data_IF_555541687802
#
_entry.id   IF_555541687802
#
_cell.length_a   1.000
_cell.length_b   1.000
_cell.length_c   1.000
_cell.angle_alpha   90.00
_cell.angle_beta   90.00
_cell.angle_gamma   90.00
#
_symmetry.space_group_name_H-M   'P 1'
#
loop_
_entity.id
_entity.type
_entity.pdbx_description
1 polymer ?
#
# COMPACT_ATOMS: atom_id res chain seq x y z
N UNK A 1 31.07 -6.72 11.65
CA UNK A 1 30.89 -7.10 9.77
C UNK A 1 29.58 -7.25 9.54
N UNK A 2 29.43 -6.21 9.09
CA UNK A 2 27.72 -6.03 8.24
C UNK A 2 27.70 -7.32 6.96
N UNK A 3 26.77 -8.29 7.63
CA UNK A 3 26.89 -8.70 6.17
C UNK A 3 26.05 -8.36 5.25
N UNK A 4 27.16 -7.89 4.12
CA UNK A 4 26.32 -7.25 2.32
C UNK A 4 25.46 -8.60 2.21
N UNK A 5 23.98 -7.99 2.00
CA UNK A 5 22.89 -8.97 1.53
C UNK A 5 23.24 -8.43 0.17
N UNK A 6 22.84 -9.41 -0.74
CA UNK A 6 22.84 -9.70 -2.17
C UNK A 6 21.81 -8.55 -2.79
N UNK A 7 22.31 -8.19 -4.03
CA UNK A 7 20.92 -7.46 -4.53
C UNK A 7 19.52 -7.96 -4.60
N UNK A 8 19.78 -9.14 -4.26
CA UNK A 8 18.27 -9.98 -5.05
C UNK A 8 18.11 -11.17 -3.72
N UNK A 9 16.65 -10.92 -2.92
CA UNK A 9 16.12 -11.84 -2.20
C UNK A 9 15.11 -12.36 -2.97
N UNK A 10 15.42 -13.72 -3.53
CA UNK A 10 14.77 -14.58 -4.26
C UNK A 10 13.79 -15.18 -3.48
N UNK A 11 12.49 -15.26 -3.85
CA UNK A 11 11.36 -15.79 -3.28
C UNK A 11 11.17 -15.25 -1.88
N UNK A 12 10.91 -14.48 -1.19
CA UNK A 12 10.62 -13.08 -0.28
C UNK A 12 8.64 -13.30 -0.05
N UNK A 13 8.18 -13.59 1.33
CA UNK A 13 6.70 -12.89 1.27
C UNK A 13 6.97 -11.82 1.77
N UNK A 14 5.58 -11.69 1.98
CA UNK A 14 5.35 -9.61 2.49
C UNK A 14 5.93 -9.88 3.54
N UNK A 15 5.55 -10.73 4.70
CA UNK A 15 5.63 -10.52 5.83
C UNK A 15 7.56 -10.45 6.49
N UNK A 16 7.94 -11.34 6.19
CA UNK A 16 9.45 -11.60 6.00
C UNK A 16 10.00 -9.88 5.48
N UNK A 17 9.23 -9.35 4.73
CA UNK A 17 10.04 -8.22 4.14
C UNK A 17 9.23 -7.36 4.75
N UNK A 18 8.04 -6.98 5.20
CA UNK A 18 7.58 -5.53 5.82
C UNK A 18 7.91 -5.66 7.40
N UNK A 19 7.90 -6.63 8.45
CA UNK A 19 8.96 -6.60 9.79
C UNK A 19 9.96 -6.17 9.99
N UNK A 20 11.07 -6.00 9.17
CA UNK A 20 12.25 -5.02 8.88
C UNK A 20 12.22 -4.01 8.45
N UNK A 21 11.60 -3.83 7.48
CA UNK A 21 11.81 -2.32 6.60
C UNK A 21 9.82 -2.12 6.82
N UNK A 22 9.94 -0.12 6.40
CA UNK A 22 9.07 0.75 6.41
C UNK A 22 8.99 0.32 4.87
N UNK A 23 7.71 0.54 4.52
CA UNK A 23 7.44 0.61 3.19
C UNK A 23 6.67 2.19 2.54
N UNK A 24 6.89 2.96 1.94
CA UNK A 24 6.83 4.49 1.39
C UNK A 24 6.20 4.02 -0.08
N UNK A 25 5.41 4.64 -0.48
CA UNK A 25 4.90 4.29 -1.97
C UNK A 25 5.24 5.74 -2.35
N UNK A 26 6.03 5.99 -2.99
CA UNK A 26 6.88 7.52 -3.88
C UNK A 26 5.72 7.99 -4.63
N UNK A 27 6.05 9.50 -4.32
CA UNK A 27 5.33 10.38 -5.49
C UNK A 27 4.90 10.22 -6.64
N UNK A 28 5.94 9.62 -7.45
CA UNK A 28 5.67 9.12 -9.11
C UNK A 28 4.92 7.85 -8.86
N UNK A 29 4.34 7.12 -7.99
CA UNK A 29 3.46 5.96 -7.90
C UNK A 29 2.25 6.59 -8.55
N UNK A 30 1.15 6.04 -8.70
CA UNK A 30 -0.09 6.12 -9.35
C UNK A 30 -1.39 5.76 -8.26
N UNK A 31 -1.96 6.04 -8.13
CA UNK A 31 -3.05 5.92 -6.86
C UNK A 31 -3.11 3.61 -7.13
N UNK A 32 -3.77 3.79 -5.68
CA UNK A 32 -3.83 2.03 -5.70
C UNK A 32 -5.60 2.11 -6.44
N UNK A 33 -5.46 1.32 -7.56
CA UNK A 33 -6.48 1.35 -7.93
C UNK A 33 -6.65 -0.36 -8.28
N UNK A 34 -6.04 -1.32 -7.89
CA UNK A 34 -5.77 -2.84 -7.58
C UNK A 34 -7.44 -2.85 -6.91
N UNK A 35 -7.69 -2.82 -6.32
CA UNK A 35 -8.74 -3.18 -5.43
C UNK A 35 -10.17 -1.97 -5.59
N UNK A 36 -10.33 -1.12 -6.51
CA UNK A 36 -11.78 -0.53 -7.59
C UNK A 36 -12.47 -1.42 -8.02
N UNK A 37 -13.53 -0.90 -7.55
CA UNK A 37 -14.92 -1.67 -8.44
C UNK A 37 -14.76 -1.31 -9.62
N UNK A 38 -14.28 -0.52 -10.13
CA UNK A 38 -14.07 -0.30 -11.75
C UNK A 38 -13.15 -1.40 -11.99
N UNK A 39 -12.16 -2.31 -11.75
CA UNK A 39 -11.55 -2.94 -11.95
C UNK A 39 -11.73 -4.24 -11.33
N UNK A 40 -12.59 -4.48 -11.23
CA UNK A 40 -13.74 -6.09 -9.62
C UNK A 40 -13.35 -6.62 -10.93
N UNK A 41 -13.03 -7.16 -12.47
CA UNK A 41 -12.89 -8.68 -12.41
C UNK A 41 -11.55 -9.01 -12.59
N UNK A 42 -10.71 -7.84 -12.43
CA UNK A 42 -9.50 -8.09 -12.43
C UNK A 42 -8.72 -8.36 -10.63
N UNK A 43 -9.52 -7.66 -10.00
CA UNK A 43 -9.55 -7.67 -8.49
C UNK A 43 -9.91 -9.13 -8.21
N UNK A 44 -11.39 -9.48 -8.65
CA UNK A 44 -11.50 -10.80 -8.16
C UNK A 44 -10.62 -12.08 -8.41
N UNK A 45 -10.23 -11.64 -10.36
CA UNK A 45 -9.09 -12.97 -10.34
C UNK A 45 -8.09 -12.65 -9.52
N UNK A 46 -7.46 -11.73 -9.16
CA UNK A 46 -5.91 -11.75 -8.07
C UNK A 46 -6.94 -12.14 -7.08
N UNK A 47 -7.68 -11.67 -5.81
CA UNK A 47 -7.58 -12.39 -5.04
C UNK A 47 -8.23 -13.92 -4.79
N UNK A 48 -8.93 -14.55 -5.90
CA UNK A 48 -9.34 -15.84 -6.41
C UNK A 48 -7.53 -16.63 -6.24
N UNK A 49 -6.52 -16.13 -7.09
CA UNK A 49 -4.77 -16.31 -7.29
C UNK A 49 -4.51 -16.00 -5.68
N UNK A 50 -4.54 -15.64 -5.16
CA UNK A 50 -4.07 -15.59 -3.20
C UNK A 50 -5.26 -16.62 -2.24
N UNK A 51 -6.63 -16.54 -2.53
CA UNK A 51 -6.94 -17.74 -2.17
C UNK A 51 -6.68 -18.82 -2.48
N UNK A 52 -6.24 -19.00 -3.90
CA UNK A 52 -6.37 -20.09 -4.07
C UNK A 52 -4.73 -21.00 -3.60
N UNK A 53 -3.71 -20.32 -3.30
CA UNK A 53 -2.89 -20.41 -2.89
C UNK A 53 -2.47 -20.32 -1.52
N UNK A 54 -3.88 -19.72 -0.57
CA UNK A 54 -3.74 -20.21 0.61
C UNK A 54 -4.69 -21.36 1.32
N UNK A 55 -5.19 -21.60 0.18
CA UNK A 55 -5.95 -23.24 0.69
C UNK A 55 -5.20 -24.38 -0.15
N UNK A 56 -4.53 -24.20 -1.13
CA UNK A 56 -3.77 -25.46 -1.95
C UNK A 56 -2.23 -25.23 -1.56
N UNK A 57 -1.76 -26.15 -1.26
CA UNK A 57 -0.74 -26.53 -1.08
C UNK A 57 0.23 -26.62 -2.33
N UNK A 58 -0.31 -26.85 -3.53
CA UNK A 58 0.10 -27.38 -4.53
C UNK A 58 0.34 -26.23 -5.43
N UNK A 59 -0.56 -25.32 -5.23
CA UNK A 59 -0.65 -24.41 -5.85
C UNK A 59 -0.25 -22.32 -5.58
N UNK A 60 0.91 -22.37 -5.01
CA UNK A 60 2.09 -20.97 -5.02
C UNK A 60 1.66 -20.21 -5.70
N UNK A 61 1.53 -19.12 -5.32
CA UNK A 61 1.08 -17.67 -5.93
C UNK A 61 2.48 -16.87 -6.42
N UNK A 62 3.24 -16.56 -7.24
CA UNK A 62 4.19 -16.34 -7.51
C UNK A 62 3.79 -14.58 -8.08
N UNK A 63 4.34 -13.96 -7.27
CA UNK A 63 3.85 -12.56 -7.51
C UNK A 63 5.19 -11.48 -8.64
N UNK A 64 5.66 -12.76 -9.17
CA UNK A 64 6.95 -12.14 -9.89
C UNK A 64 7.61 -10.64 -9.24
N UNK A 65 8.57 -9.85 -9.34
CA UNK A 65 9.61 -9.06 -9.09
C UNK A 65 8.51 -7.80 -8.60
N UNK A 66 9.31 -7.26 -7.70
CA UNK A 66 8.94 -6.35 -7.24
C UNK A 66 10.77 -5.59 -6.62
N UNK A 67 10.72 -4.41 -7.20
CA UNK A 67 11.96 -3.80 -7.45
C UNK A 67 11.26 -2.33 -6.92
N UNK A 68 12.43 -1.62 -6.00
CA UNK A 68 12.57 -0.23 -5.68
C UNK A 68 14.02 -0.26 -4.99
N UNK A 69 14.22 0.52 -4.25
CA UNK A 69 15.35 1.82 -3.59
C UNK A 69 14.88 1.41 -2.01
N UNK A 70 15.84 1.64 -1.27
CA UNK A 70 16.38 1.23 0.39
C UNK A 70 16.75 2.71 0.57
N UNK A 71 15.73 3.74 1.34
CA UNK A 71 16.43 4.79 1.90
C UNK A 71 16.14 5.05 3.37
N UNK A 72 17.17 5.44 4.52
CA UNK A 72 16.84 5.45 6.00
C UNK A 72 15.65 4.80 6.13
N UNK A 73 15.55 3.02 6.12
CA UNK A 73 14.65 2.40 6.45
C UNK A 73 13.81 2.26 6.23
N UNK A 74 13.38 2.85 5.14
CA UNK A 74 12.04 2.53 3.92
C UNK A 74 12.31 1.92 2.66
N UNK A 75 11.50 1.07 2.34
CA UNK A 75 11.68 0.64 1.26
C UNK A 75 10.62 1.95 -0.01
N UNK A 76 11.27 2.03 -1.01
CA UNK A 76 10.39 2.78 -1.90
C UNK A 76 10.29 2.07 -3.00
N UNK A 77 9.06 0.94 -3.27
CA UNK A 77 9.04 0.46 -4.87
C UNK A 77 8.41 1.36 -5.78
N UNK A 78 9.42 0.98 -7.30
CA UNK A 78 9.73 1.28 -8.25
C UNK A 78 8.58 1.00 -9.22
N UNK A 79 8.31 -0.47 -8.83
CA UNK A 79 7.30 -1.29 -9.36
C UNK A 79 6.92 -2.51 -8.14
N UNK A 80 5.83 -2.64 -8.44
CA UNK A 80 4.58 -3.57 -7.54
C UNK A 80 3.87 -3.03 -6.26
N UNK A 81 4.22 -1.71 -6.37
CA UNK A 81 3.27 -1.04 -5.02
C UNK A 81 1.83 -1.71 -5.45
N UNK A 82 1.11 -1.74 -6.18
CA UNK A 82 -0.39 -2.27 -6.23
C UNK A 82 -0.08 -3.47 -5.55
N UNK A 83 0.73 -4.54 -5.77
CA UNK A 83 0.42 -6.01 -4.90
C UNK A 83 1.17 -5.83 -3.23
N UNK A 84 1.92 -5.25 -3.03
CA UNK A 84 2.55 -4.57 -1.87
C UNK A 84 1.21 -4.13 -0.92
N UNK A 85 0.35 -3.27 -1.30
CA UNK A 85 -1.02 -2.33 -0.76
C UNK A 85 -2.07 -3.15 -0.63
N UNK A 86 -2.22 -4.53 -2.00
CA UNK A 86 -3.55 -5.53 -1.33
C UNK A 86 -2.54 -6.66 -0.44
N UNK A 87 -1.02 -7.07 -0.68
CA UNK A 87 -0.40 -7.72 0.69
C UNK A 87 -0.64 -7.17 2.10
N UNK A 88 -0.34 -5.83 2.19
CA UNK A 88 -0.19 -5.10 3.28
C UNK A 88 -1.96 -5.48 4.09
N UNK A 89 -3.13 -4.99 3.25
CA UNK A 89 -4.89 -4.90 3.30
C UNK A 89 -5.03 -6.58 3.63
N UNK A 90 -4.70 -7.80 2.72
CA UNK A 90 -4.69 -9.10 3.35
C UNK A 90 -4.02 -9.28 4.19
N UNK A 91 -2.99 -8.96 4.68
CA UNK A 91 -2.48 -9.67 6.12
C UNK A 91 -3.18 -9.18 7.59
N UNK A 92 -3.60 -7.78 7.20
CA UNK A 92 -4.70 -6.41 7.97
C UNK A 92 -5.91 -7.66 8.35
N UNK A 93 -6.55 -8.04 7.22
CA UNK A 93 -7.89 -8.77 6.93
C UNK A 93 -7.46 -10.22 7.81
N UNK A 94 -6.65 -11.10 7.31
CA UNK A 94 -6.62 -12.35 7.87
C UNK A 94 -6.19 -12.07 9.53
N UNK A 95 -5.35 -11.18 10.16
CA UNK A 95 -4.90 -11.41 11.09
C UNK A 95 -6.29 -11.03 11.93
N UNK A 96 -6.84 -10.14 11.46
CA UNK A 96 -8.10 -9.56 12.40
C UNK A 96 -9.13 -10.72 12.45
N UNK A 97 -9.27 -11.40 11.51
CA UNK A 97 -10.44 -12.98 11.00
C UNK A 97 -10.04 -13.76 12.20
N UNK A 98 -8.57 -13.46 12.49
CA UNK A 98 -8.00 -14.51 12.85
C UNK A 98 -8.45 -14.38 14.63
N UNK A 99 -7.82 -13.03 14.88
CA UNK A 99 -8.00 -12.46 16.46
C UNK A 99 -9.26 -12.77 16.55
N UNK A 100 -10.70 -12.64 15.76
CA UNK A 100 -12.48 -13.24 16.03
C UNK A 100 -12.68 -14.22 16.19
N UNK A 101 -11.84 -15.03 15.22
CA UNK A 101 -12.40 -16.74 15.17
C UNK A 101 -11.52 -17.50 16.23
N UNK A 102 -10.26 -17.24 16.33
CA UNK A 102 -9.34 -18.05 17.00
C UNK A 102 -8.28 -17.10 17.51
N UNK A 103 -8.62 -16.84 18.95
CA UNK A 103 -7.97 -15.38 19.88
C UNK A 103 -6.73 -15.69 20.10
N UNK A 104 -6.53 -17.65 20.68
CA UNK A 104 -5.12 -18.11 21.56
C UNK A 104 -4.21 -18.52 20.11
N UNK A 105 -4.56 -18.71 19.19
CA UNK A 105 -3.35 -18.69 17.86
C UNK A 105 -3.17 -17.43 17.26
N UNK A 106 -4.10 -16.34 17.33
CA UNK A 106 -3.88 -15.08 16.97
C UNK A 106 -2.81 -14.54 18.13
N UNK A 107 -2.93 -14.87 19.02
CA UNK A 107 -1.86 -13.93 20.52
C UNK A 107 -0.36 -14.97 19.74
N UNK A 108 -0.63 -16.12 19.93
CA UNK A 108 0.59 -17.18 19.96
C UNK A 108 1.59 -16.35 18.18
N UNK A 109 0.81 -16.67 17.00
CA UNK A 109 1.54 -15.90 15.66
C UNK A 109 2.10 -14.76 15.94
N UNK A 110 1.00 -13.28 16.49
CA UNK A 110 1.79 -12.21 16.81
C UNK A 110 2.83 -11.96 18.16
N UNK A 111 2.96 -12.74 18.39
CA UNK A 111 4.41 -12.70 19.22
C UNK A 111 6.05 -12.64 18.81
N UNK A 112 5.37 -13.43 17.36
CA UNK A 112 6.69 -13.55 16.65
C UNK A 112 6.69 -12.48 15.32
N UNK A 113 5.61 -11.83 15.00
CA UNK A 113 5.35 -10.86 13.84
C UNK A 113 4.95 -9.32 14.25
N UNK A 114 6.15 -8.37 14.26
CA UNK A 114 6.19 -7.08 14.07
C UNK A 114 5.04 -6.47 13.26
N UNK A 115 3.34 -6.61 12.74
CA UNK A 115 3.27 -6.30 11.98
C UNK A 115 2.66 -4.34 12.02
N UNK A 116 2.53 -4.18 13.42
CA UNK A 116 2.13 -2.91 13.33
C UNK A 116 2.81 -1.91 14.12
N UNK A 117 4.18 -2.19 14.18
CA UNK A 117 5.45 -1.67 14.39
C UNK A 117 6.01 -1.01 13.16
N UNK A 118 5.62 -1.43 11.94
CA UNK A 118 6.53 -0.69 10.33
C UNK A 118 5.10 0.03 10.09
N UNK A 119 5.55 0.67 9.17
CA UNK A 119 4.64 1.30 8.38
C UNK A 119 4.76 1.34 7.23
N UNK A 120 3.41 1.27 6.53
CA UNK A 120 3.01 1.75 5.13
C UNK A 120 2.76 2.97 4.82
N UNK A 121 3.03 3.43 4.02
CA UNK A 121 2.85 5.39 3.84
C UNK A 121 2.69 5.28 2.67
N UNK A 122 2.46 6.61 2.06
CA UNK A 122 2.32 7.14 0.88
C UNK A 122 2.95 8.43 1.03
N UNK A 123 4.35 8.94 -0.24
CA UNK A 123 4.90 9.96 0.29
C UNK A 123 4.02 11.38 0.25
N UNK A 124 3.57 11.21 -0.83
CA UNK A 124 2.40 13.00 -1.06
C UNK A 124 1.18 12.49 -0.67
N UNK A 125 0.48 11.40 -0.41
CA UNK A 125 -0.68 11.21 0.09
C UNK A 125 -1.24 11.12 1.47
N UNK A 126 -1.60 12.44 2.24
CA UNK A 126 -1.99 12.28 3.73
C UNK A 126 -2.83 11.52 4.01
N UNK A 127 -3.91 11.58 3.32
CA UNK A 127 -5.28 10.72 3.37
C UNK A 127 -4.52 9.19 3.76
N UNK A 128 -4.45 8.93 2.24
CA UNK A 128 -3.38 7.58 2.24
C UNK A 128 -2.57 6.86 3.28
N UNK A 129 -1.53 7.42 3.74
CA UNK A 129 -1.35 7.49 4.64
C UNK A 129 -1.73 7.40 6.00
N UNK A 130 -2.42 8.25 6.29
CA UNK A 130 -3.19 8.29 7.64
C UNK A 130 -4.41 7.56 7.85
N UNK A 131 -4.83 7.42 6.80
CA UNK A 131 -5.83 5.67 6.60
C UNK A 131 -5.15 4.31 6.99
N UNK A 132 -3.81 4.10 6.18
CA UNK A 132 -3.32 3.24 6.96
C UNK A 132 -2.95 3.01 8.42
N UNK A 133 -2.42 4.17 8.54
CA UNK A 133 -2.27 4.62 10.57
C UNK A 133 -2.81 3.94 11.04
N UNK A 134 -4.36 4.63 10.49
CA UNK A 134 -5.69 4.33 11.93
C UNK A 134 -5.81 2.90 11.69
N UNK A 135 -5.88 1.90 10.35
CA UNK A 135 -6.48 0.93 9.63
C UNK A 135 -5.58 -0.17 10.48
N UNK A 136 -4.02 -0.08 10.62
CA UNK A 136 -3.59 -1.10 11.25
C UNK A 136 -3.80 -1.19 12.98
N UNK A 137 -4.36 -0.19 13.86
CA UNK A 137 -4.33 -0.21 14.95
C UNK A 137 -6.32 -0.50 15.47
N UNK A 138 -6.82 -0.81 14.35
CA UNK A 138 -8.15 -0.84 14.29
C UNK A 138 -8.44 -2.19 14.07
N UNK A 139 -9.45 -2.61 14.77
CA UNK A 139 -9.67 -4.27 15.44
C UNK A 139 -11.33 -4.39 15.23
N UNK A 140 -11.72 -4.74 14.12
CA UNK A 140 -12.66 -4.62 14.11
C UNK A 140 -13.54 -5.91 15.25
N UNK A 141 -14.91 -6.08 15.72
CA UNK A 141 -15.18 -7.13 16.58
C UNK A 141 -15.87 -8.01 15.04
N UNK A 142 -16.25 -7.88 14.31
CA UNK A 142 -16.49 -8.91 13.41
C UNK A 142 -16.95 -8.87 12.21
N UNK A 143 -16.92 -9.49 11.08
CA UNK A 143 -16.75 -9.27 9.81
C UNK A 143 -18.02 -9.94 9.11
N UNK A 144 -19.18 -9.67 9.86
CA UNK A 144 -20.48 -10.00 9.34
C UNK A 144 -21.59 -9.06 8.49
N UNK A 145 -20.86 -7.62 8.62
CA UNK A 145 -21.41 -6.62 7.95
C UNK A 145 -19.99 -6.44 7.05
N UNK A 146 -20.22 -5.56 6.04
CA UNK A 146 -19.50 -4.55 4.76
C UNK A 146 -18.08 -4.08 5.70
N UNK A 147 -17.03 -4.14 5.52
CA UNK A 147 -15.86 -3.80 6.04
C UNK A 147 -15.94 -2.25 6.21
N UNK A 148 -15.91 -1.58 5.08
CA UNK A 148 -15.91 -0.30 4.57
C UNK A 148 -17.08 0.00 5.01
N UNK A 149 -18.20 0.14 5.65
CA UNK A 149 -19.17 0.67 6.54
C UNK A 149 -18.57 0.66 7.91
N UNK A 150 -18.25 0.16 8.48
CA UNK A 150 -17.93 -0.63 9.60
C UNK A 150 -16.65 0.55 9.96
N UNK A 151 -15.66 0.66 8.97
CA UNK A 151 -14.41 1.48 9.14
C UNK A 151 -15.13 3.32 8.83
N UNK A 152 -15.81 3.35 7.95
CA UNK A 152 -16.54 5.13 7.84
C UNK A 152 -17.23 5.61 8.90
N UNK A 153 -18.26 4.15 10.03
CA UNK A 153 -18.58 4.63 11.16
C UNK A 153 -17.28 5.07 11.84
N UNK A 154 -16.04 4.74 12.08
CA UNK A 154 -15.13 5.18 12.79
C UNK A 154 -15.08 6.42 13.20
N UNK A 155 -14.90 7.33 14.52
CA UNK A 155 -14.59 8.59 14.94
C UNK A 155 -13.14 8.95 14.15
N UNK A 156 -12.43 8.17 13.73
CA UNK A 156 -11.59 8.19 13.63
C UNK A 156 -11.54 8.36 11.82
N UNK A 157 -12.26 8.44 11.09
CA UNK A 157 -12.17 8.33 9.68
C UNK A 157 -12.65 9.31 9.21
N UNK A 158 -12.06 10.60 8.02
CA UNK A 158 -12.10 11.63 7.94
C UNK A 158 -13.34 11.70 7.06
N UNK A 159 -14.12 12.32 6.63
CA UNK A 159 -15.04 12.44 5.29
C UNK A 159 -14.32 13.12 4.27
N UNK A 160 -13.35 13.65 4.71
CA UNK A 160 -12.31 13.92 3.01
C UNK A 160 -11.43 12.83 2.08
N UNK A 161 -11.22 11.74 3.27
CA UNK A 161 -10.86 10.09 2.68
C UNK A 161 -11.67 9.68 1.65
N UNK A 162 -13.28 10.23 2.08
CA UNK A 162 -14.29 9.46 0.50
C UNK A 162 -14.08 9.88 -0.63
N UNK A 163 -12.98 10.88 -0.60
CA UNK A 163 -12.47 11.55 -2.26
C UNK A 163 -11.36 10.91 -2.10
N UNK A 164 -10.61 10.41 -1.66
CA UNK A 164 -9.04 10.00 -2.10
C UNK A 164 -9.14 8.33 -2.75
N UNK A 165 -8.65 8.46 -4.05
CA UNK A 165 -9.26 7.16 -4.70
C UNK A 165 -8.34 6.09 -4.16
N UNK A 166 -7.23 6.51 -3.90
CA UNK A 166 -6.83 5.16 -3.00
C UNK A 166 -7.46 4.65 -2.18
N UNK A 167 -8.25 5.60 -0.91
CA UNK A 167 -9.05 4.79 0.06
C UNK A 167 -10.01 4.36 0.17
N UNK A 168 -10.44 4.72 -1.23
CA UNK A 168 -11.69 4.22 -1.41
C UNK A 168 -11.76 2.77 -2.62
N UNK A 169 -10.55 2.59 -2.97
CA UNK A 169 -9.97 1.37 -3.45
C UNK A 169 -9.59 0.33 -2.52
N UNK A 170 -8.65 1.25 -1.62
CA UNK A 170 -8.54 0.00 -0.10
C UNK A 170 -9.85 -0.36 0.48
N UNK A 171 -10.84 0.69 0.44
CA UNK A 171 -11.99 -0.06 1.18
C UNK A 171 -12.67 -0.84 0.18
N UNK A 172 -12.63 -0.86 -0.88
CA UNK A 172 -13.25 -1.73 -1.95
C UNK A 172 -12.48 -3.36 -1.74
N UNK A 173 -11.28 -3.28 -1.97
CA UNK A 173 -10.43 -4.25 -1.73
C UNK A 173 -10.85 -5.32 -0.29
N UNK A 174 -10.89 -4.30 0.70
CA UNK A 174 -10.81 -5.00 2.03
C UNK A 174 -12.65 -5.43 2.20
N UNK A 175 -13.47 -5.30 1.44
CA UNK A 175 -15.30 -5.67 1.04
C UNK A 175 -15.10 -7.24 0.40
N UNK A 176 -14.24 -6.65 -0.78
CA UNK A 176 -13.41 -8.16 -1.12
C UNK A 176 -13.21 -8.90 -0.74
N UNK A 177 -12.14 -9.00 -0.59
CA UNK A 177 -11.60 -9.68 0.54
C UNK A 177 -12.64 -10.37 1.23
N UNK A 178 -13.31 -9.30 2.66
CA UNK A 178 -14.08 -10.07 3.24
C UNK A 178 -15.17 -11.05 1.99
N UNK A 179 -15.67 -10.70 1.32
CA UNK A 179 -16.46 -11.37 0.51
C UNK A 179 -15.71 -12.89 0.15
N UNK A 180 -14.95 -12.81 -0.28
CA UNK A 180 -13.93 -14.40 -0.83
C UNK A 180 -14.18 -15.49 0.59
N UNK A 181 -13.54 -14.35 1.51
CA UNK A 181 -12.77 -15.48 2.83
C UNK A 181 -14.07 -15.70 3.96
N UNK A 182 -15.15 -15.00 3.51
CA UNK A 182 -16.56 -14.96 4.45
C UNK A 182 -16.98 -16.38 4.94
N UNK A 183 -16.87 -17.19 3.85
CA UNK A 183 -17.19 -18.42 3.82
C UNK A 183 -16.57 -20.05 4.33
N UNK A 184 -15.34 -19.27 4.87
CA UNK A 184 -14.55 -20.71 4.80
C UNK A 184 -14.93 -21.52 5.77
N UNK A 185 -14.96 -22.91 6.05
CA UNK A 185 -14.97 -23.78 6.53
C UNK A 185 -13.80 -24.76 6.73
N UNK A 186 -13.01 -24.92 5.50
CA UNK A 186 -12.13 -25.65 5.09
C UNK A 186 -11.03 -24.72 4.19
N UNK A 187 -9.78 -24.76 4.32
CA UNK A 187 -8.66 -24.62 5.86
C UNK A 187 -9.41 -23.25 6.77
N UNK A 188 -9.56 -23.50 8.36
CA UNK A 188 -9.31 -22.36 9.04
C UNK A 188 -8.51 -21.54 9.06
N UNK A 189 -8.97 -20.25 9.18
CA UNK A 189 -8.33 -19.04 8.80
C UNK A 189 -7.26 -19.02 9.44
N UNK A 190 -6.90 -19.34 10.57
CA UNK A 190 -5.39 -19.70 11.13
C UNK A 190 -4.59 -20.59 10.41
N UNK A 191 -4.81 -21.64 9.98
CA UNK A 191 -4.06 -22.31 8.97
C UNK A 191 -4.10 -21.53 7.42
N UNK A 192 -5.43 -20.77 7.06
CA UNK A 192 -3.95 -20.03 5.93
C UNK A 192 -3.37 -18.85 6.45
N UNK A 193 -3.72 -18.24 7.73
CA UNK A 193 -2.66 -17.44 8.33
C UNK A 193 -1.14 -17.46 8.47
N UNK A 194 -1.21 -18.55 8.89
CA UNK A 194 0.39 -19.53 9.06
C UNK A 194 0.89 -19.92 7.82
N UNK A 195 0.15 -20.22 6.81
CA UNK A 195 0.23 -20.37 5.15
C UNK A 195 1.20 -19.02 4.98
N UNK A 196 0.34 -17.90 5.18
CA UNK A 196 0.36 -16.65 4.34
C UNK A 196 1.88 -16.07 4.94
N UNK A 197 2.31 -16.57 6.68
CA UNK A 197 3.52 -15.64 7.56
C UNK A 197 4.42 -16.70 7.21
N UNK A 198 4.05 -17.68 6.98
CA UNK A 198 5.53 -18.76 7.68
C UNK A 198 5.71 -19.62 6.14
N UNK A 199 4.78 -20.02 5.09
CA UNK A 199 5.34 -20.73 3.83
C UNK A 199 5.50 -19.91 2.67
N UNK A 200 6.21 -19.66 1.36
CA UNK A 200 5.86 -19.28 0.35
C UNK A 200 4.70 -19.16 -0.33
N UNK A 201 3.87 -19.46 0.33
CA UNK A 201 2.58 -19.66 -0.48
C UNK A 201 2.00 -18.22 -1.65
N UNK A 202 2.50 -17.25 -0.83
CA UNK A 202 2.76 -16.06 -1.86
C UNK A 202 4.05 -15.30 -1.52
N UNK A 203 4.69 -15.19 -2.72
CA UNK A 203 5.87 -15.06 -2.84
C UNK A 203 6.54 -13.92 -3.53
N UNK A 204 7.33 -13.38 -4.13
CA UNK A 204 7.96 -12.36 -4.70
C UNK A 204 9.41 -12.54 -4.92
N UNK A 205 10.05 -12.05 -6.04
CA UNK A 205 11.40 -11.36 -6.27
C UNK A 205 11.46 -10.19 -5.83
N UNK A 206 12.83 -9.91 -5.08
CA UNK A 206 12.68 -8.72 -4.49
C UNK A 206 14.06 -8.43 -5.04
N UNK A 207 14.33 -6.75 -5.41
CA UNK A 207 15.32 -6.43 -6.71
C UNK A 207 15.49 -5.20 -5.97
N UNK A 208 16.91 -4.78 -5.07
CA UNK A 208 17.15 -3.41 -4.40
C UNK A 208 17.74 -2.82 -6.44
N UNK A 209 17.42 -1.50 -6.47
CA UNK A 209 17.76 -1.31 -7.70
C UNK A 209 18.87 0.19 -7.02
N UNK A 210 18.95 0.04 -5.82
CA UNK A 210 19.88 1.21 -4.99
C UNK A 210 21.07 1.63 -5.80
N UNK A 211 21.48 0.33 -6.13
CA UNK A 211 23.27 0.81 -7.25
C UNK A 211 23.11 1.60 -8.31
N UNK A 212 21.55 1.19 -9.15
CA UNK A 212 21.69 1.83 -10.09
C UNK A 212 21.34 3.62 -10.67
N UNK A 213 21.47 4.21 -9.87
CA UNK A 213 21.40 5.35 -9.99
C UNK A 213 20.07 5.51 -10.86
N UNK A 214 18.84 5.06 -10.74
CA UNK A 214 17.64 5.36 -11.54
C UNK A 214 17.46 6.63 -11.47
N UNK A 215 17.62 7.55 -12.65
CA UNK A 215 17.08 8.28 -12.99
C UNK A 215 15.66 8.58 -12.91
N UNK A 216 14.94 9.86 -12.70
CA UNK A 216 13.33 9.83 -12.58
C UNK A 216 12.68 9.39 -14.08
N UNK A 217 13.82 9.92 -15.21
CA UNK A 217 13.72 9.31 -16.57
C UNK A 217 13.38 7.72 -16.55
N UNK A 218 14.56 6.78 -16.21
CA UNK A 218 14.56 5.34 -16.59
C UNK A 218 12.89 4.75 -16.03
N UNK A 219 12.78 5.35 -14.85
CA UNK A 219 11.49 5.03 -13.96
C UNK A 219 10.13 5.18 -15.10
N UNK A 220 10.04 6.58 -15.41
CA UNK A 220 9.29 6.55 -16.43
C UNK A 220 9.27 5.75 -17.59
N UNK A 221 10.06 5.29 -17.86
CA UNK A 221 10.40 4.02 -19.22
C UNK A 221 10.48 3.27 -18.95
N UNK A 222 10.25 2.33 -17.38
CA UNK A 222 10.08 1.43 -17.08
C UNK A 222 8.54 1.27 -16.43
N UNK A 223 7.89 1.90 -15.90
CA UNK A 223 6.45 2.15 -15.80
C UNK A 223 5.67 2.59 -17.19
N UNK A 224 6.39 2.81 -18.56
CA UNK A 224 5.95 3.16 -19.46
C UNK A 224 5.50 1.49 -19.87
N UNK A 225 5.89 0.27 -19.92
CA UNK A 225 5.61 -0.85 -20.37
C UNK A 225 4.25 -1.70 -19.71
N UNK A 226 3.74 -0.71 -18.74
CA UNK A 226 2.49 -1.25 -17.81
C UNK A 226 1.37 -0.30 -19.05
N UNK A 227 0.11 0.53 -18.28
CA UNK A 227 -0.66 1.47 -18.51
C UNK A 227 0.25 2.72 -18.30
N UNK A 228 0.38 3.41 -20.23
CA UNK A 228 1.36 4.40 -20.17
C UNK A 228 0.28 5.48 -19.00
N UNK A 229 1.23 6.42 -18.13
CA UNK A 229 0.72 7.38 -17.43
C UNK A 229 -0.03 8.20 -18.63
N UNK A 230 -1.03 9.53 -17.86
CA UNK A 230 -1.72 9.65 -18.41
C UNK A 230 -0.67 11.28 -18.19
N UNK A 231 -1.08 12.04 -19.76
CA UNK A 231 -0.61 13.07 -19.78
C UNK A 231 -0.54 14.33 -18.47
N UNK A 232 -1.39 14.36 -18.05
CA UNK A 232 -1.78 15.15 -16.47
C UNK A 232 -0.50 14.51 -15.55
N UNK A 233 -0.41 13.04 -15.51
CA UNK A 233 0.26 12.45 -14.78
C UNK A 233 1.60 12.77 -14.90
N UNK A 234 2.29 12.88 -16.07
CA UNK A 234 3.52 13.31 -16.76
C UNK A 234 4.03 14.30 -16.90
N UNK A 235 2.68 15.40 -16.86
CA UNK A 235 2.94 16.89 -16.10
C UNK A 235 3.33 17.00 -14.79
N UNK A 236 2.19 16.44 -14.51
CA UNK A 236 2.65 16.54 -12.61
C UNK A 236 3.85 16.08 -12.25
N UNK A 237 4.05 15.02 -12.70
CA UNK A 237 5.76 14.56 -12.04
C UNK A 237 6.85 15.80 -12.74
N UNK A 238 6.66 16.24 -14.10
CA UNK A 238 7.51 17.04 -14.81
C UNK A 238 7.75 18.28 -13.77
N UNK A 239 6.60 19.39 -13.69
CA UNK A 239 6.31 20.10 -12.76
C UNK A 239 7.02 19.58 -11.18
N UNK A 240 6.87 18.92 -10.51
CA UNK A 240 7.40 18.23 -9.19
C UNK A 240 8.66 18.38 -9.40
N UNK A 241 9.30 17.92 -10.06
CA UNK A 241 11.14 18.05 -10.75
C UNK A 241 11.38 18.87 -10.42
N UNK A 242 10.61 19.87 -11.50
CA UNK A 242 11.32 21.15 -12.01
C UNK A 242 11.24 22.10 -10.36
N UNK A 243 10.15 21.94 -9.68
CA UNK A 243 10.04 22.73 -8.45
C UNK A 243 11.62 22.29 -7.47
N UNK A 244 11.36 20.79 -7.37
CA UNK A 244 12.45 20.27 -6.44
C UNK A 244 13.71 21.08 -6.84
N UNK A 245 14.36 21.18 -8.23
CA UNK A 245 15.47 21.55 -8.74
C UNK A 245 15.35 22.93 -8.86
N UNK A 246 14.62 23.72 -8.68
CA UNK A 246 14.48 25.21 -8.87
C UNK A 246 14.76 25.86 -7.15
N UNK A 247 13.61 25.43 -6.49
CA UNK A 247 12.87 25.96 -5.53
C UNK A 247 13.01 25.15 -4.37
N UNK A 248 13.94 24.02 -4.11
CA UNK A 248 13.69 23.23 -2.70
C UNK A 248 13.87 23.53 -1.65
N UNK A 249 14.66 24.84 -1.69
CA UNK A 249 14.94 25.23 0.11
C UNK A 249 14.04 26.84 -0.09
N UNK A 250 13.01 27.53 -0.79
CA UNK A 250 12.59 28.54 -0.95
C UNK A 250 10.77 28.26 -0.02
N UNK A 251 10.58 28.99 0.77
CA UNK A 251 9.59 28.81 1.49
C UNK A 251 8.21 29.82 1.47
N UNK A 252 7.01 28.67 0.60
CA UNK A 252 5.57 30.13 0.21
C UNK A 252 4.95 30.29 1.37
N UNK A 253 4.89 31.71 1.66
CA UNK A 253 4.00 31.76 2.58
C UNK A 253 2.54 32.33 1.74
N UNK A 254 1.63 31.41 2.28
CA UNK A 254 -0.25 31.74 1.77
C UNK A 254 -0.97 31.73 3.23
N UNK A 255 -1.96 32.66 2.52
CA UNK A 255 -3.14 32.17 3.81
C UNK A 255 -4.18 32.16 3.50
N UNK A 256 -4.67 30.78 4.28
CA UNK A 256 -5.88 30.08 4.18
C UNK A 256 -6.90 31.19 5.06
N UNK A 257 -8.32 30.77 4.61
CA UNK A 257 -9.38 31.94 4.42
C UNK A 257 -9.61 32.21 6.10
N UNK A 258 -9.06 30.87 7.22
CA UNK A 258 -9.40 31.34 8.66
C UNK A 258 -8.55 31.10 9.62
N UNK A 259 -6.84 31.11 8.95
CA UNK A 259 -5.70 30.57 10.18
C UNK A 259 -5.00 31.61 9.57
N UNK A 260 -4.01 31.97 10.94
CA UNK A 260 -2.67 32.53 10.14
C UNK A 260 -2.03 31.91 9.44
N UNK A 261 -1.03 32.98 8.62
CA UNK A 261 0.08 32.50 7.53
C UNK A 261 1.02 31.32 7.67
N UNK A 262 0.55 30.52 6.86
CA UNK A 262 0.51 29.00 6.86
C UNK A 262 2.55 29.81 5.86
N UNK A 263 2.97 28.84 7.02
CA UNK A 263 4.80 27.76 5.98
C UNK A 263 4.85 26.80 5.41
N UNK A 264 4.65 27.03 3.99
CA UNK A 264 5.33 25.53 3.36
C UNK A 264 6.58 25.50 2.48
N UNK A 265 7.49 24.66 2.44
CA UNK A 265 8.23 24.77 1.27
C UNK A 265 7.59 24.52 -0.81
N UNK A 266 8.11 25.63 -0.88
CA UNK A 266 7.16 25.69 -2.34
C UNK A 266 6.64 24.28 -3.26
N UNK A 267 7.68 23.03 -3.00
CA UNK A 267 7.13 21.51 -3.48
C UNK A 267 5.83 21.12 -3.13
N UNK A 268 5.88 21.51 -1.36
CA UNK A 268 5.01 20.84 -0.46
C UNK A 268 3.73 21.31 -0.95
N UNK A 269 3.75 22.45 -0.77
CA UNK A 269 2.20 23.33 -1.47
C UNK A 269 1.63 22.87 -2.46
N UNK A 270 2.50 23.41 -3.78
CA UNK A 270 1.89 22.73 -5.00
C UNK A 270 1.79 21.64 -5.10
N UNK A 271 2.36 20.57 -4.39
CA UNK A 271 2.07 19.00 -4.52
C UNK A 271 0.38 18.61 -4.22
N UNK A 272 0.38 19.75 -2.64
CA UNK A 272 -0.91 19.32 -2.23
C UNK A 272 -1.72 20.45 -2.57
N UNK A 273 -1.87 20.78 -3.34
CA UNK A 273 -2.87 21.69 -4.11
C UNK A 273 -3.18 21.00 -5.65
N UNK A 274 -2.47 20.49 -6.37
CA UNK A 274 -2.24 19.51 -7.36
C UNK A 274 -3.02 18.68 -7.16
N UNK A 275 -3.08 17.99 -5.68
CA UNK A 275 -3.55 17.36 -5.38
C UNK A 275 -4.68 16.87 -5.31
N UNK A 276 -5.03 18.00 -4.29
CA UNK A 276 -6.29 18.16 -3.44
C UNK A 276 -7.59 19.15 -4.22
N UNK A 277 -6.62 19.99 -4.91
CA UNK A 277 -7.77 21.60 -5.24
C UNK A 277 -7.82 21.66 -6.84
N UNK A 278 -6.79 21.00 -7.74
CA UNK A 278 -6.29 21.42 -8.81
C UNK A 278 -7.03 20.03 -9.43
N UNK A 279 -7.17 19.14 -9.20
CA UNK A 279 -7.36 17.57 -10.03
C UNK A 279 -8.78 17.83 -10.51
N UNK A 280 -9.66 18.51 -9.98
CA UNK A 280 -11.12 18.53 -10.34
C UNK A 280 -10.89 19.81 -12.03
N UNK A 281 -10.43 20.71 -11.78
CA UNK A 281 -9.55 21.85 -13.17
C UNK A 281 -9.05 21.15 -14.14
N UNK A 282 -8.45 20.29 -13.56
CA UNK A 282 -7.29 19.80 -15.19
C UNK A 282 -7.84 18.56 -15.34
N UNK A 283 -8.70 17.96 -15.30
CA UNK A 283 -9.32 16.44 -15.61
C UNK A 283 -10.81 16.75 -16.67
#
# INVERSE_FOLDING_TARGET
MKNQTTNTDVNSNFISFYQYNNIEIPLIQRDYVQGSNLQAEKRDAFIDSLYTALTDETAPCDLDFIYGTFENEAFFPLDGQQRLTTLYLLHWYLLNKCRIEDAESYDNITKEINFDEKQFSYKTRRSSTAFCQKLIVFHPESFSETISEKIKEQNWFSEDWQQDPSVIAMLDMLDALNNKFKKLIDPSVTKMLERLLNTKAINFDKLDMGHYRLTDSLYIKMNARGKQLTDFENWKANFIQFLEENYNNQIYIYAEKNRKDNFAKIKDYFTHSIEHEWTDLLQ
#
